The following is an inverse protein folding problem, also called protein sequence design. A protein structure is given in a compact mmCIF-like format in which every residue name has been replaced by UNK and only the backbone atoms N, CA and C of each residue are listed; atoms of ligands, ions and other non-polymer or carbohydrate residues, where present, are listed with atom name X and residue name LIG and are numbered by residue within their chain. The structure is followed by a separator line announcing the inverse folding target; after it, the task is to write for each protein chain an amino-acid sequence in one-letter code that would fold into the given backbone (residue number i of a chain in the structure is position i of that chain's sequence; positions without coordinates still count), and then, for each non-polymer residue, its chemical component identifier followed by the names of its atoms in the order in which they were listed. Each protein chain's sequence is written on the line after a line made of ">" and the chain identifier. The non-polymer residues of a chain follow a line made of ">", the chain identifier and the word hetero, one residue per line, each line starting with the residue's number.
data_IF_250671522712
#
_entry.id   IF_250671522712
#
_cell.length_a   1.000
_cell.length_b   1.000
_cell.length_c   1.000
_cell.angle_alpha   90.00
_cell.angle_beta   90.00
_cell.angle_gamma   90.00
#
_symmetry.space_group_name_H-M   'P 1'
#
loop_
_entity.id
_entity.type
_entity.pdbx_description
1 polymer ?
#
# COMPACT_ATOMS: atom_id res chain seq x y z
N UNK A 1 11.40 -16.25 18.10
CA UNK A 1 10.22 -15.77 17.84
C UNK A 1 9.58 -14.75 18.92
N UNK A 2 10.03 -13.45 18.85
CA UNK A 2 9.86 -12.69 20.26
C UNK A 2 8.81 -11.86 19.74
N UNK A 3 7.66 -12.33 20.12
CA UNK A 3 6.52 -11.19 20.30
C UNK A 3 6.93 -9.16 20.39
N UNK A 4 6.54 -8.90 19.37
CA UNK A 4 6.46 -7.48 20.25
C UNK A 4 5.39 -7.01 20.78
N UNK A 5 6.52 -5.96 22.00
CA UNK A 5 5.23 -5.67 23.13
C UNK A 5 3.59 -4.80 22.62
N UNK A 6 3.34 -5.11 21.09
CA UNK A 6 2.36 -4.69 20.65
C UNK A 6 1.33 -5.80 20.42
N UNK A 7 1.67 -6.98 20.09
CA UNK A 7 0.80 -7.99 20.34
C UNK A 7 -0.14 -8.90 21.20
N UNK A 8 -0.40 -7.86 22.50
CA UNK A 8 -0.83 -8.31 23.44
C UNK A 8 -2.51 -8.24 22.88
N UNK A 9 -3.55 -8.92 23.36
CA UNK A 9 -5.11 -9.05 23.24
C UNK A 9 -5.32 -7.96 23.57
N UNK A 10 -6.56 -6.69 22.99
CA UNK A 10 -7.11 -5.15 23.21
C UNK A 10 -8.06 -6.24 24.36
N UNK A 11 -8.26 -5.33 25.70
CA UNK A 11 -9.08 -5.79 26.39
C UNK A 11 -10.17 -5.16 25.80
N UNK A 12 -11.59 -5.48 26.37
CA UNK A 12 -13.01 -4.60 25.30
C UNK A 12 -12.97 -3.54 25.96
N UNK A 13 -13.53 -2.91 25.37
CA UNK A 13 -13.90 -1.55 25.61
C UNK A 13 -14.88 -1.25 26.31
N UNK A 14 -14.85 -0.45 27.72
CA UNK A 14 -16.33 -0.05 28.22
C UNK A 14 -17.29 0.65 27.43
N UNK A 15 -19.06 0.14 27.70
CA UNK A 15 -19.58 0.36 26.42
C UNK A 15 -19.70 2.18 26.73
N UNK A 16 -19.78 2.45 25.46
CA UNK A 16 -19.68 3.84 25.47
C UNK A 16 -19.07 4.72 24.99
N UNK A 17 -17.81 4.19 24.92
CA UNK A 17 -16.18 4.80 24.23
C UNK A 17 -15.90 4.30 23.02
N UNK A 18 -16.20 5.17 22.10
CA UNK A 18 -15.94 4.27 20.56
C UNK A 18 -14.36 3.96 20.68
N UNK A 19 -14.34 2.07 20.50
CA UNK A 19 -13.21 1.38 20.62
C UNK A 19 -12.04 2.37 19.75
N UNK A 20 -11.46 2.24 20.21
CA UNK A 20 -10.11 2.23 19.97
C UNK A 20 -9.52 1.54 19.12
N UNK A 21 -9.32 1.25 17.88
CA UNK A 21 -8.58 0.71 16.95
C UNK A 21 -7.25 0.22 17.77
N UNK A 22 -6.86 -1.17 17.59
CA UNK A 22 -5.29 -1.92 17.76
C UNK A 22 -4.40 -1.18 16.77
N UNK A 23 -3.11 -1.32 16.85
CA UNK A 23 -2.06 -0.66 15.95
C UNK A 23 -2.44 -1.47 14.38
N UNK A 24 -2.55 -2.56 14.54
CA UNK A 24 -2.50 -3.30 13.31
C UNK A 24 -3.64 -2.56 12.42
N UNK A 25 -4.93 -2.59 12.88
CA UNK A 25 -6.13 -2.03 12.49
C UNK A 25 -6.17 -0.31 11.99
N UNK A 26 -5.34 0.49 12.55
CA UNK A 26 -5.02 1.70 12.67
C UNK A 26 -4.35 1.56 11.41
N UNK A 27 -3.29 0.91 11.41
CA UNK A 27 -2.06 1.20 9.99
C UNK A 27 -3.00 0.65 9.08
N UNK A 28 -4.02 -1.03 8.75
CA UNK A 28 -4.45 -1.02 7.83
C UNK A 28 -5.39 -0.16 7.16
N UNK A 29 -6.01 0.79 8.50
CA UNK A 29 -6.73 1.81 8.04
C UNK A 29 -6.22 3.27 7.22
N UNK A 30 -4.87 3.03 7.32
CA UNK A 30 -3.93 3.97 6.43
C UNK A 30 -3.54 3.44 5.39
N UNK A 31 -3.16 2.14 4.95
CA UNK A 31 -3.28 1.78 3.80
C UNK A 31 -4.50 1.92 2.76
N UNK A 32 -5.27 1.97 3.76
CA UNK A 32 -7.01 1.63 2.52
C UNK A 32 -7.25 3.15 2.06
N UNK A 33 -6.96 4.00 3.27
CA UNK A 33 -6.81 5.62 3.04
C UNK A 33 -6.25 6.05 1.87
N UNK A 34 -4.06 5.42 1.97
CA UNK A 34 -3.27 5.18 0.60
C UNK A 34 -4.05 5.02 -0.77
N UNK A 35 -4.79 3.66 -0.45
CA UNK A 35 -5.33 3.42 -1.36
C UNK A 35 -6.40 3.97 -2.80
N UNK A 36 -7.12 4.70 -1.53
CA UNK A 36 -7.95 5.86 -2.19
C UNK A 36 -7.52 6.76 -3.60
N UNK A 37 -5.64 6.85 -3.36
CA UNK A 37 -5.39 7.60 -4.49
C UNK A 37 -4.88 6.49 -5.74
N UNK A 38 -4.98 4.94 -4.92
CA UNK A 38 -4.07 4.41 -6.54
C UNK A 38 -4.87 4.39 -7.89
N UNK A 39 -4.23 5.07 -8.53
CA UNK A 39 -4.69 4.57 -10.17
C UNK A 39 -4.02 3.87 -11.83
N UNK A 40 -4.01 2.50 -11.19
CA UNK A 40 -3.99 1.38 -11.40
C UNK A 40 -5.25 0.51 -11.85
N UNK A 41 -5.66 0.80 -13.42
CA UNK A 41 -7.01 -0.16 -13.64
C UNK A 41 -6.94 -1.42 -13.23
N UNK A 42 -5.75 -2.50 -12.61
CA UNK A 42 -5.76 -3.84 -12.77
C UNK A 42 -6.47 -4.22 -11.20
N UNK A 43 -5.84 -3.11 -9.87
CA UNK A 43 -6.05 -3.80 -8.71
C UNK A 43 -5.45 -2.29 -7.98
N UNK A 44 -6.77 -1.59 -7.20
CA UNK A 44 -6.32 -0.71 -6.28
C UNK A 44 -5.10 -0.95 -5.08
N UNK A 45 -4.42 -0.72 -4.67
CA UNK A 45 -3.50 -0.82 -3.48
C UNK A 45 -3.08 0.00 -2.49
N UNK A 46 -3.16 0.20 -1.51
CA UNK A 46 -2.21 0.92 -0.65
C UNK A 46 -1.23 0.24 0.39
N UNK A 47 -0.19 0.57 0.56
CA UNK A 47 0.70 0.24 1.67
C UNK A 47 1.54 1.42 2.54
N UNK A 48 1.46 0.73 3.57
CA UNK A 48 2.24 1.83 4.87
C UNK A 48 3.38 1.01 5.42
N UNK A 49 4.41 1.35 5.71
CA UNK A 49 5.49 1.26 6.80
C UNK A 49 5.53 1.64 7.28
N UNK A 50 5.51 1.05 9.07
CA UNK A 50 5.58 1.61 9.96
C UNK A 50 7.00 1.14 10.89
N UNK A 51 6.77 1.55 12.03
CA UNK A 51 7.82 1.20 12.93
C UNK A 51 7.88 1.92 14.51
N UNK A 52 7.77 1.01 15.60
CA UNK A 52 7.23 1.50 16.63
C UNK A 52 6.18 2.07 16.91
N UNK A 53 5.03 2.05 16.05
CA UNK A 53 4.08 2.51 16.38
C UNK A 53 3.64 4.34 15.17
N UNK A 54 4.52 4.54 14.96
CA UNK A 54 4.63 5.55 13.61
C UNK A 54 4.99 5.13 12.41
N UNK A 55 4.24 5.52 11.20
CA UNK A 55 4.14 5.56 10.50
C UNK A 55 5.22 6.55 9.61
N UNK A 56 6.57 5.61 9.09
CA UNK A 56 7.16 6.24 8.06
C UNK A 56 7.10 6.44 6.51
N UNK A 57 6.64 5.54 5.96
CA UNK A 57 6.59 6.10 4.81
C UNK A 57 4.92 5.29 4.41
N UNK A 58 3.86 5.78 3.35
CA UNK A 58 2.68 4.80 2.68
C UNK A 58 3.26 5.26 1.08
N UNK A 59 2.08 4.30 0.80
CA UNK A 59 2.61 3.86 -0.57
C UNK A 59 1.29 3.71 -1.36
N UNK A 60 0.97 3.90 -2.76
CA UNK A 60 -0.31 3.36 -3.55
C UNK A 60 0.03 3.33 -4.82
N UNK A 61 -0.35 1.76 -5.52
CA UNK A 61 0.07 1.76 -6.92
C UNK A 61 -0.52 2.60 -8.19
N UNK A 62 0.30 2.87 -8.86
CA UNK A 62 0.02 3.81 -10.52
C UNK A 62 1.02 3.74 -10.73
N UNK A 63 1.06 4.55 -12.31
CA UNK A 63 2.51 4.67 -12.71
C UNK A 63 3.83 5.44 -12.04
N UNK A 64 4.88 5.48 -13.04
CA UNK A 64 5.71 6.47 -12.55
C UNK A 64 5.80 7.55 -12.37
N UNK A 65 5.95 8.66 -10.78
CA UNK A 65 5.95 10.00 -10.96
C UNK A 65 6.54 10.43 -12.70
N UNK A 66 5.46 11.53 -13.13
CA UNK A 66 5.58 12.40 -14.25
C UNK A 66 5.31 11.57 -16.00
N UNK A 67 4.57 10.74 -15.63
CA UNK A 67 3.50 9.46 -16.29
C UNK A 67 2.65 9.95 -16.37
N UNK A 68 1.60 9.76 -17.53
CA UNK A 68 0.36 9.73 -17.37
C UNK A 68 -0.27 8.44 -16.56
N UNK A 69 -1.78 8.13 -15.67
CA UNK A 69 -1.84 7.10 -14.87
C UNK A 69 -2.28 6.29 -15.82
N UNK A 70 -2.58 4.76 -15.06
CA UNK A 70 -3.27 4.09 -16.14
C UNK A 70 -4.56 4.86 -16.80
N UNK A 71 -5.50 5.53 -16.20
CA UNK A 71 -6.55 5.86 -16.29
C UNK A 71 -7.17 6.79 -17.71
N UNK A 72 -5.18 7.53 -17.45
CA UNK A 72 -4.93 8.77 -18.68
C UNK A 72 -4.34 7.45 -19.90
N UNK A 73 -4.43 6.60 -19.84
CA UNK A 73 -3.58 5.34 -20.82
C UNK A 73 -2.27 4.85 -20.92
N UNK A 74 -1.79 5.59 -19.66
CA UNK A 74 0.01 5.30 -18.96
C UNK A 74 0.27 3.72 -18.96
N UNK A 75 -0.84 3.00 -18.97
CA UNK A 75 -0.39 1.78 -19.09
C UNK A 75 -0.84 0.72 -19.75
N UNK A 76 -0.68 0.82 -21.20
CA UNK A 76 -0.94 -0.24 -21.84
C UNK A 76 -1.57 -1.88 -21.10
N UNK A 77 -1.19 -2.74 -20.59
CA UNK A 77 -0.68 -3.56 -20.11
C UNK A 77 -2.42 -3.56 -19.20
N UNK A 78 -2.30 -2.75 -18.57
CA UNK A 78 -3.32 -2.62 -17.71
C UNK A 78 -4.72 -2.35 -18.02
N UNK A 79 -4.59 -1.12 -19.05
CA UNK A 79 -5.97 -1.05 -19.93
C UNK A 79 -6.69 -2.42 -20.90
N UNK A 80 -5.56 -3.12 -21.39
CA UNK A 80 -5.87 -4.27 -21.78
C UNK A 80 -5.81 -5.95 -21.17
N UNK A 81 -5.72 -5.71 -20.28
CA UNK A 81 -5.95 -6.69 -19.17
C UNK A 81 -6.80 -7.82 -19.14
N UNK A 82 -7.92 -7.53 -19.94
CA UNK A 82 -9.27 -8.06 -20.14
C UNK A 82 -8.89 -8.57 -21.45
N UNK A 83 -8.62 -8.52 -22.49
CA UNK A 83 -8.22 -8.80 -24.04
C UNK A 83 -7.64 -9.97 -24.18
N UNK A 84 -7.20 -11.23 -23.60
CA UNK A 84 -6.81 -12.02 -23.98
C UNK A 84 -6.57 -13.32 -22.48
N UNK A 85 -6.10 -14.51 -22.32
CA UNK A 85 -5.71 -15.26 -21.08
C UNK A 85 -4.15 -14.58 -20.71
N UNK A 86 -3.43 -14.76 -21.55
CA UNK A 86 -2.10 -13.90 -21.56
C UNK A 86 -1.78 -12.78 -20.44
N UNK A 87 -2.95 -11.97 -20.45
CA UNK A 87 -2.60 -10.42 -20.04
C UNK A 87 -3.50 -10.60 -18.82
N UNK A 88 -4.57 -11.29 -18.41
CA UNK A 88 -5.09 -11.77 -17.22
C UNK A 88 -4.15 -12.42 -16.54
N UNK A 89 -3.43 -12.00 -15.52
CA UNK A 89 -2.69 -12.02 -14.64
C UNK A 89 -0.88 -12.56 -14.99
N UNK A 90 -0.57 -12.32 -16.21
CA UNK A 90 0.69 -12.70 -16.77
C UNK A 90 1.01 -10.82 -17.64
N UNK A 91 1.91 -10.93 -17.94
CA UNK A 91 2.79 -10.09 -18.47
C UNK A 91 3.20 -8.83 -18.07
N UNK A 92 3.74 -8.91 -16.70
CA UNK A 92 4.03 -8.25 -15.91
C UNK A 92 5.42 -7.32 -16.66
N UNK A 93 6.39 -7.84 -16.92
CA UNK A 93 7.27 -7.88 -17.62
C UNK A 93 7.21 -5.87 -18.38
N UNK A 94 5.78 -6.05 -19.40
CA UNK A 94 5.18 -5.18 -20.05
C UNK A 94 4.62 -3.78 -19.11
N UNK A 95 4.10 -3.95 -17.85
CA UNK A 95 3.59 -3.26 -16.97
C UNK A 95 4.15 -2.27 -16.34
N UNK A 96 3.58 -0.89 -16.60
CA UNK A 96 4.68 0.86 -16.57
C UNK A 96 4.70 0.72 -15.02
N UNK A 97 3.23 0.09 -14.24
CA UNK A 97 2.93 0.60 -12.97
C UNK A 97 3.66 0.33 -11.95
N UNK A 98 4.07 1.30 -11.30
CA UNK A 98 4.34 0.93 -9.48
C UNK A 98 3.57 0.06 -8.74
N UNK A 99 4.18 -0.47 -7.89
CA UNK A 99 3.64 -1.17 -7.12
C UNK A 99 3.27 0.07 -5.76
N UNK A 100 2.35 -0.42 -4.77
CA UNK A 100 1.83 0.55 -3.88
C UNK A 100 3.20 0.55 -2.76
N UNK A 101 3.65 -1.31 -2.81
CA UNK A 101 5.02 -1.68 -1.36
C UNK A 101 5.85 -0.58 -1.94
N UNK A 102 6.38 -0.69 -3.15
CA UNK A 102 7.07 -0.21 -4.08
C UNK A 102 7.26 1.12 -3.72
N UNK A 103 6.15 2.04 -4.05
CA UNK A 103 6.16 3.43 -3.65
C UNK A 103 6.00 3.86 -1.86
N UNK A 104 5.91 2.99 -1.62
CA UNK A 104 6.08 2.95 0.18
C UNK A 104 7.98 3.15 0.39
N UNK A 105 8.48 2.00 -0.17
CA UNK A 105 10.16 2.06 0.10
C UNK A 105 10.56 3.12 -0.65
N UNK A 106 10.36 3.18 -1.64
CA UNK A 106 11.16 4.70 -2.93
C UNK A 106 10.82 5.93 -2.04
N UNK A 107 9.26 6.11 -1.32
CA UNK A 107 9.21 7.55 -0.45
C UNK A 107 10.17 7.36 0.50
N UNK A 108 10.04 6.07 1.27
CA UNK A 108 11.13 6.10 2.55
C UNK A 108 12.53 6.68 1.92
N UNK A 109 12.76 5.96 1.42
CA UNK A 109 14.53 5.69 0.68
C UNK A 109 14.83 7.48 0.28
N UNK A 110 13.48 8.40 -0.18
CA UNK A 110 13.59 9.55 -1.10
C UNK A 110 14.26 10.68 0.03
N UNK A 111 13.14 10.26 1.74
CA UNK A 111 13.50 11.38 2.28
C UNK A 111 14.12 10.49 3.48
N UNK A 112 15.15 9.91 3.55
CA UNK A 112 16.15 9.13 4.26
C UNK A 112 15.46 8.36 5.37
N UNK A 113 14.11 7.98 5.20
CA UNK A 113 13.71 7.01 6.56
C UNK A 113 14.20 5.48 6.28
N UNK A 114 14.67 4.86 7.38
CA UNK A 114 15.11 3.98 7.36
C UNK A 114 14.55 2.86 8.15
N UNK A 115 13.70 1.78 7.05
CA UNK A 115 13.11 0.65 7.27
C UNK A 115 13.26 -0.50 7.38
N UNK A 116 14.57 -0.95 8.21
CA UNK A 116 15.24 -1.81 8.41
C UNK A 116 14.86 -2.09 10.17
N UNK A 117 14.04 -3.33 9.81
CA UNK A 117 12.91 -3.91 11.27
C UNK A 117 11.51 -3.41 11.25
N UNK A 118 10.98 -2.44 10.50
CA UNK A 118 9.49 -1.92 10.47
C UNK A 118 9.09 -2.96 9.42
N UNK A 119 7.79 -3.05 10.18
CA UNK A 119 6.36 -4.00 9.19
C UNK A 119 5.48 -3.05 8.20
#
# INVERSE_FOLDING_TARGET
>A
MSLSPHDGPVAPAPEGRAHRPDKQLYMLLIALAARTRADCLGRRVGAVIWLEGRVLSTGYNGTPFGMPNCSEGGCHRCANRDAGPFLRGGAYDVCLCVHAEQNALLTAARFGQRTLGAS
#
